data_IF_243267596757
#
_entry.id   IF_243267596757
#
_cell.length_a   1.000
_cell.length_b   1.000
_cell.length_c   1.000
_cell.angle_alpha   90.00
_cell.angle_beta   90.00
_cell.angle_gamma   90.00
#
_symmetry.space_group_name_H-M   'P 1'
#
loop_
_entity.id
_entity.type
_entity.pdbx_description
1 polymer ?
#
# COMPACT_ATOMS: atom_id res chain seq x y z
N UNK A 1 2.09 1.44 -25.38
CA UNK A 1 3.17 1.97 -24.14
C UNK A 1 2.41 1.17 -23.12
N UNK A 2 2.83 0.32 -22.88
CA UNK A 2 2.28 -0.98 -21.34
C UNK A 2 2.99 -0.16 -20.27
N UNK A 3 2.12 0.32 -19.28
CA UNK A 3 1.74 -0.70 -18.38
C UNK A 3 0.53 -0.99 -17.59
N UNK A 4 -0.48 -2.19 -18.10
CA UNK A 4 -2.07 -2.98 -17.63
C UNK A 4 -1.19 -3.30 -16.14
N UNK A 5 -1.43 -2.31 -15.50
CA UNK A 5 -0.91 -3.33 -14.27
C UNK A 5 -2.61 -3.62 -13.90
N UNK A 6 -2.70 -4.99 -14.19
CA UNK A 6 -4.09 -5.98 -14.18
C UNK A 6 -4.07 -6.04 -12.07
N UNK A 7 -5.14 -5.50 -11.18
CA UNK A 7 -5.48 -5.73 -10.35
C UNK A 7 -5.14 -7.37 -9.66
N UNK A 8 -3.59 -7.20 -9.28
CA UNK A 8 -3.50 -8.32 -8.59
C UNK A 8 -4.17 -8.51 -7.16
N UNK A 9 -5.12 -9.71 -7.11
CA UNK A 9 -5.60 -10.45 -6.25
C UNK A 9 -4.80 -10.81 -5.34
N UNK A 10 -4.01 -9.77 -4.75
CA UNK A 10 -3.43 -9.99 -3.28
C UNK A 10 -4.54 -10.06 -2.45
N UNK A 11 -4.75 -10.46 -1.22
CA UNK A 11 -5.65 -10.48 -0.44
C UNK A 11 -4.76 -8.96 0.01
N UNK A 12 -6.00 -8.09 -0.14
CA UNK A 12 -5.16 -6.42 0.14
C UNK A 12 -5.18 -6.86 2.03
N UNK A 13 -4.07 -6.81 2.19
CA UNK A 13 -3.67 -6.40 3.57
C UNK A 13 -3.44 -4.95 3.64
N UNK A 14 -4.50 -4.44 4.04
CA UNK A 14 -4.89 -2.70 4.59
C UNK A 14 -4.53 -2.61 5.20
N UNK A 15 -3.91 -1.33 6.53
CA UNK A 15 -3.52 -0.92 7.50
C UNK A 15 -3.28 -2.30 8.60
N UNK A 16 -4.23 -2.54 9.73
CA UNK A 16 -4.12 -3.63 10.59
C UNK A 16 -3.81 -4.86 10.35
N UNK A 17 -4.55 -5.27 8.94
CA UNK A 17 -4.01 -6.35 8.48
C UNK A 17 -2.89 -7.02 7.90
N UNK A 18 -2.10 -6.09 7.87
CA UNK A 18 -0.55 -5.92 7.74
C UNK A 18 -0.03 -6.23 9.00
N UNK A 19 0.74 -7.95 8.99
CA UNK A 19 1.28 -8.14 10.23
C UNK A 19 3.11 -8.24 9.87
N UNK A 20 3.57 -7.64 9.30
CA UNK A 20 4.55 -7.54 8.74
C UNK A 20 5.16 -6.32 10.54
N UNK A 21 6.36 -6.27 11.06
CA UNK A 21 6.86 -5.84 11.78
C UNK A 21 7.42 -4.01 11.08
N UNK A 22 8.35 -4.36 10.39
CA UNK A 22 8.72 -3.33 9.32
C UNK A 22 8.19 -3.43 7.84
N UNK A 23 8.46 -2.61 7.06
CA UNK A 23 7.75 -2.73 5.99
C UNK A 23 8.71 -1.66 4.74
N UNK A 24 9.02 -1.63 3.72
CA UNK A 24 9.27 -0.57 2.82
C UNK A 24 8.38 0.27 2.22
N UNK A 25 8.25 1.67 2.51
CA UNK A 25 7.33 2.70 2.15
C UNK A 25 7.68 3.42 0.81
N UNK A 26 6.42 3.24 0.35
CA UNK A 26 6.61 3.93 -1.09
C UNK A 26 5.56 5.17 -0.90
N UNK A 27 6.08 6.36 -1.22
CA UNK A 27 5.10 7.41 -0.97
C UNK A 27 4.86 7.79 -3.01
N UNK A 28 4.15 8.79 -3.00
CA UNK A 28 4.41 9.38 -4.30
C UNK A 28 5.43 10.07 -4.72
N UNK A 29 5.86 10.92 -3.61
CA UNK A 29 7.08 11.49 -3.40
C UNK A 29 8.70 10.82 -4.05
N UNK A 30 8.70 9.33 -3.26
CA UNK A 30 9.45 8.31 -3.89
C UNK A 30 9.53 7.29 -2.44
N UNK A 31 10.54 6.97 -2.81
CA UNK A 31 11.20 5.45 -1.91
C UNK A 31 11.72 6.31 -0.62
N UNK A 32 10.32 5.88 0.60
CA UNK A 32 10.72 6.51 2.46
C UNK A 32 11.63 5.52 2.97
N UNK A 33 12.25 4.24 1.69
CA UNK A 33 12.99 3.57 2.87
C UNK A 33 12.29 2.15 3.97
N UNK A 34 12.55 1.73 4.54
CA UNK A 34 12.50 0.69 5.72
C UNK A 34 12.36 1.31 7.02
N UNK A 35 10.82 0.96 7.12
CA UNK A 35 10.42 1.61 8.81
C UNK A 35 9.49 1.05 9.58
N UNK A 36 9.02 1.18 10.40
CA UNK A 36 8.17 0.59 11.13
C UNK A 36 7.10 0.70 10.33
N UNK A 37 5.90 -0.81 10.74
CA UNK A 37 4.71 -0.21 10.09
C UNK A 37 3.91 0.84 10.92
N UNK A 38 4.09 0.69 11.87
CA UNK A 38 3.12 1.51 13.03
C UNK A 38 3.63 3.20 12.47
N UNK A 39 4.44 3.55 12.15
CA UNK A 39 4.93 4.76 11.48
C UNK A 39 4.77 4.91 10.07
N UNK A 40 4.94 3.72 9.29
CA UNK A 40 3.88 4.04 7.73
C UNK A 40 2.24 3.77 7.63
N UNK A 41 1.91 3.60 9.51
CA UNK A 41 0.77 3.29 8.85
C UNK A 41 0.14 4.89 10.10
N UNK A 42 1.24 5.83 10.54
CA UNK A 42 0.97 7.20 11.15
C UNK A 42 1.05 7.99 9.98
N UNK A 43 2.19 8.24 9.18
CA UNK A 43 1.94 8.60 7.47
C UNK A 43 0.76 8.57 6.61
N UNK A 44 0.02 7.35 6.58
CA UNK A 44 -1.08 7.12 6.05
C UNK A 44 -2.16 8.09 6.79
N UNK A 45 -2.18 7.68 8.08
CA UNK A 45 -3.53 8.60 8.88
C UNK A 45 -2.94 10.09 8.75
N UNK A 46 -2.02 10.49 8.63
CA UNK A 46 -1.66 12.05 8.07
C UNK A 46 -2.65 12.47 7.32
N UNK A 47 -1.68 11.99 6.10
CA UNK A 47 -2.18 11.85 4.53
C UNK A 47 -3.61 11.46 4.51
N UNK A 48 -4.79 11.08 5.30
CA UNK A 48 -5.89 10.53 5.20
C UNK A 48 -6.03 9.46 4.11
N UNK A 49 -4.84 8.34 3.47
CA UNK A 49 -4.85 7.87 2.72
C UNK A 49 -4.87 5.97 3.48
N UNK A 50 -4.44 4.97 2.67
CA UNK A 50 -4.24 4.31 3.35
C UNK A 50 -3.20 3.55 3.54
N UNK A 51 -2.68 2.52 4.28
CA UNK A 51 -1.39 2.00 3.82
C UNK A 51 -1.56 0.31 3.02
N UNK A 52 -1.03 0.51 2.31
CA UNK A 52 -1.48 -0.87 1.30
C UNK A 52 -0.01 -1.72 0.80
N UNK A 53 -0.43 -3.06 1.45
CA UNK A 53 0.67 -3.85 0.60
C UNK A 53 0.62 -3.98 -0.53
N UNK A 54 1.61 -3.73 -1.61
CA UNK A 54 1.76 -3.92 -2.64
C UNK A 54 2.29 -4.99 -3.06
N UNK A 55 3.59 -5.65 -2.07
CA UNK A 55 4.29 -6.87 -2.65
C UNK A 55 4.22 -7.31 -0.96
N UNK A 56 3.27 -8.43 -0.59
CA UNK A 56 3.47 -8.75 1.36
C UNK A 56 4.61 -9.79 1.09
N UNK A 57 5.18 -10.30 -0.18
CA UNK A 57 6.01 -11.74 -0.75
C UNK A 57 7.82 -11.02 -0.53
N UNK A 58 7.88 -9.85 -0.61
CA UNK A 58 8.97 -9.12 -0.64
C UNK A 58 9.98 -9.19 1.07
N UNK A 59 10.95 -9.13 0.72
CA UNK A 59 11.67 -8.78 1.91
C UNK A 59 12.70 -7.59 2.00
N UNK A 60 12.21 -6.92 2.69
CA UNK A 60 10.89 -6.05 3.81
C UNK A 60 9.67 -6.68 2.50
N UNK A 61 8.46 -6.53 3.50
CA UNK A 61 7.22 -6.07 2.57
C UNK A 61 7.20 -5.16 2.09
N UNK A 62 6.52 -4.57 0.74
CA UNK A 62 6.78 -3.17 0.94
C UNK A 62 5.35 -2.61 0.33
N UNK A 63 4.82 -1.57 1.27
CA UNK A 63 3.34 -0.71 1.49
C UNK A 63 3.89 0.45 0.47
N UNK A 64 2.83 0.62 0.33
CA UNK A 64 2.50 1.75 -0.72
C UNK A 64 0.90 2.76 -0.14
N UNK A 65 1.51 3.87 0.36
CA UNK A 65 0.28 4.67 0.60
C UNK A 65 -0.76 5.79 -0.33
N UNK A 66 -1.72 5.21 -0.78
CA UNK A 66 -3.00 5.55 -1.66
C UNK A 66 -4.29 5.25 -1.40
N UNK A 67 -5.08 6.18 -2.16
CA UNK A 67 -6.54 6.47 -2.10
C UNK A 67 -7.16 4.88 -2.00
N UNK A 68 -7.20 3.80 -1.41
CA UNK A 68 -7.87 2.12 -1.79
C UNK A 68 -9.56 2.68 -1.91
N UNK A 69 -9.82 3.27 -1.41
CA UNK A 69 -11.54 3.69 -1.57
C UNK A 69 -11.86 3.62 -3.01
N UNK A 70 -11.01 4.51 -3.86
CA UNK A 70 -11.33 5.10 -5.22
C UNK A 70 -11.10 4.08 -5.89
N UNK A 71 -9.63 3.07 -6.13
CA UNK A 71 -9.36 2.05 -6.86
C UNK A 71 -10.49 1.13 -6.48
N UNK A 72 -11.25 0.49 -5.54
CA UNK A 72 -12.49 -0.12 -5.54
C UNK A 72 -13.78 0.09 -6.14
N UNK A 73 -13.74 1.70 -5.99
CA UNK A 73 -15.25 2.18 -6.80
C UNK A 73 -14.62 1.85 -8.75
N UNK A 74 -13.29 2.60 -9.21
CA UNK A 74 -13.39 2.23 -10.42
C UNK A 74 -13.15 0.19 -10.74
N UNK A 75 -13.32 -0.64 -10.23
CA UNK A 75 -13.36 -1.92 -10.58
C UNK A 75 -14.96 -2.29 -10.53
N UNK A 76 -15.69 -1.20 -10.16
CA UNK A 76 -17.27 -1.65 -9.96
C UNK A 76 -17.61 -1.16 -11.16
N UNK A 77 -17.49 0.19 -11.37
CA UNK A 77 -18.43 0.74 -12.65
C UNK A 77 -18.69 0.29 -14.03
N UNK A 78 -19.22 -0.84 -14.15
CA UNK A 78 -19.49 -1.07 -15.40
C UNK A 78 -20.50 -0.21 -16.42
#
# INVERSE_FOLDING_TARGET
MTHKEQPQQQQDLINDRIRAREVRLITDDGDQGIMPKAEAQAIADEQELDLVLVQANAKPPVAKIMDYGKLRIRLYTI
#
